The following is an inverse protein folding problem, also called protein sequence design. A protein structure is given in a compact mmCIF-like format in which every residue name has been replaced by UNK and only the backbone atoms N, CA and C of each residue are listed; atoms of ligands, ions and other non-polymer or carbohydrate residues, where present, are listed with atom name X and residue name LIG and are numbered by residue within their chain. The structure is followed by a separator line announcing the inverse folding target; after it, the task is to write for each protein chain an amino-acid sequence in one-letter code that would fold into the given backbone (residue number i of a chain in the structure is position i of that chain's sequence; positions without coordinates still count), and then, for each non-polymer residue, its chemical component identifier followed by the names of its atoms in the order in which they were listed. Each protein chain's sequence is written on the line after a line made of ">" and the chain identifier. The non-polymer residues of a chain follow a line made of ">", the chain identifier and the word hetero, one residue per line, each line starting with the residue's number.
data_IF_830463595436
#
_entry.id   IF_830463595436
#
_cell.length_a   1.000
_cell.length_b   1.000
_cell.length_c   1.000
_cell.angle_alpha   90.00
_cell.angle_beta   90.00
_cell.angle_gamma   90.00
#
_symmetry.space_group_name_H-M   'P 1'
#
loop_
_entity.id
_entity.type
_entity.pdbx_description
1 polymer ?
#
# COMPACT_ATOMS: atom_id res chain seq x y z
N UNK A 1 37.10 -16.60 24.71
CA UNK A 1 36.88 -17.17 23.57
C UNK A 1 35.05 -17.99 23.49
N UNK A 2 34.77 -18.03 24.75
CA UNK A 2 32.97 -18.77 24.94
C UNK A 2 32.59 -17.33 24.79
N UNK A 3 32.38 -16.94 25.66
CA UNK A 3 31.83 -15.08 25.83
C UNK A 3 31.34 -14.41 24.78
N UNK A 4 32.73 -14.31 23.92
CA UNK A 4 33.11 -13.57 22.74
C UNK A 4 31.77 -13.97 21.39
N UNK A 5 31.95 -15.35 21.64
CA UNK A 5 30.86 -16.21 20.46
C UNK A 5 29.65 -15.98 21.30
N UNK A 6 29.05 -16.07 22.50
CA UNK A 6 27.80 -16.26 22.52
C UNK A 6 27.28 -14.63 22.36
N UNK A 7 27.79 -13.68 22.84
CA UNK A 7 27.55 -11.95 22.15
C UNK A 7 27.32 -12.28 21.01
N UNK A 8 28.47 -12.70 20.17
CA UNK A 8 27.99 -12.43 18.72
C UNK A 8 27.12 -12.93 18.44
N UNK A 9 26.82 -14.56 18.41
CA UNK A 9 25.49 -14.48 17.74
C UNK A 9 24.24 -14.14 18.53
N UNK A 10 24.54 -13.61 19.64
CA UNK A 10 23.54 -12.67 20.10
C UNK A 10 22.77 -11.35 19.46
N UNK A 11 24.20 -10.89 19.19
CA UNK A 11 24.13 -9.71 17.98
C UNK A 11 23.54 -9.68 16.95
N UNK A 12 24.09 -10.72 16.54
CA UNK A 12 23.54 -11.63 14.96
C UNK A 12 21.62 -11.33 15.21
N UNK A 13 21.61 -12.32 16.19
CA UNK A 13 20.15 -12.92 15.96
C UNK A 13 19.48 -11.14 16.41
N UNK A 14 19.89 -10.66 17.16
CA UNK A 14 19.24 -9.36 17.56
C UNK A 14 19.32 -8.46 16.34
N UNK A 15 20.14 -8.45 15.43
CA UNK A 15 20.24 -7.59 13.90
C UNK A 15 19.37 -8.14 12.73
N UNK A 16 19.36 -9.82 13.03
CA UNK A 16 18.59 -10.09 12.09
C UNK A 16 17.04 -10.01 12.52
N UNK A 17 16.47 -9.96 13.78
CA UNK A 17 15.07 -9.60 14.18
C UNK A 17 14.70 -8.23 14.11
N UNK A 18 15.71 -7.11 14.26
CA UNK A 18 15.46 -5.68 14.00
C UNK A 18 15.39 -5.60 12.21
N UNK A 19 15.65 -6.79 11.50
CA UNK A 19 15.88 -6.27 10.06
C UNK A 19 14.19 -7.00 9.77
N UNK A 20 14.11 -7.48 10.21
CA UNK A 20 13.48 -8.83 9.88
C UNK A 20 11.44 -7.70 10.47
N UNK A 21 11.53 -7.12 11.76
CA UNK A 21 10.54 -6.54 12.02
C UNK A 21 10.55 -5.21 11.23
N UNK A 22 11.67 -3.88 10.84
CA UNK A 22 11.92 -3.28 9.94
C UNK A 22 11.07 -3.63 8.17
N UNK A 23 11.88 -4.81 7.99
CA UNK A 23 11.27 -5.02 6.66
C UNK A 23 9.85 -5.85 6.36
N UNK A 24 9.01 -5.76 7.84
CA UNK A 24 7.47 -5.96 7.77
C UNK A 24 6.95 -4.40 7.61
N UNK A 25 6.98 -3.91 8.47
CA UNK A 25 7.02 -2.35 8.18
C UNK A 25 6.78 -1.49 7.11
N UNK A 26 8.01 -1.68 6.44
CA UNK A 26 8.56 -1.46 4.89
C UNK A 26 7.35 -2.40 3.86
N UNK A 27 7.06 -3.23 4.01
CA UNK A 27 6.46 -4.33 3.15
C UNK A 27 4.69 -3.07 3.38
N UNK A 28 3.86 -3.17 4.77
CA UNK A 28 3.08 -2.74 5.21
C UNK A 28 2.66 -1.48 4.68
N UNK A 29 3.70 -0.57 4.23
CA UNK A 29 4.03 0.75 3.93
C UNK A 29 4.13 1.08 2.56
N UNK A 30 4.59 -0.27 1.93
CA UNK A 30 4.87 -0.19 0.57
C UNK A 30 3.33 -0.54 -0.19
N UNK A 31 2.74 -1.71 0.53
CA UNK A 31 1.33 -1.93 0.02
C UNK A 31 0.15 -1.03 0.23
N UNK A 32 0.32 -0.19 1.07
CA UNK A 32 -0.61 1.09 1.26
C UNK A 32 -0.45 1.85 0.27
N UNK A 33 0.76 2.23 -0.02
CA UNK A 33 1.36 3.01 -1.13
C UNK A 33 0.58 2.33 -2.64
N UNK A 34 0.78 1.18 -2.89
CA UNK A 34 0.32 0.70 -4.19
C UNK A 34 -1.00 0.77 -4.14
N UNK A 35 -1.92 0.59 -3.23
CA UNK A 35 -3.22 0.61 -2.87
C UNK A 35 -3.40 2.10 -3.71
N UNK A 36 -2.88 3.52 -3.22
CA UNK A 36 -2.95 4.57 -3.39
C UNK A 36 -3.16 4.71 -5.04
N UNK A 37 -2.18 4.31 -5.38
CA UNK A 37 -1.73 4.64 -6.74
C UNK A 37 -2.93 3.81 -7.93
N UNK A 38 -3.69 2.55 -6.76
CA UNK A 38 -4.42 2.40 -7.86
C UNK A 38 -5.83 3.08 -7.77
N UNK A 39 -5.90 3.28 -6.30
CA UNK A 39 -7.00 4.29 -6.26
C UNK A 39 -7.06 5.44 -7.22
N UNK A 40 -6.20 6.14 -7.35
CA UNK A 40 -5.59 7.13 -7.97
C UNK A 40 -5.61 7.06 -9.75
N UNK A 41 -5.35 5.84 -9.80
CA UNK A 41 -5.46 5.23 -11.56
C UNK A 41 -6.75 5.71 -11.92
N UNK A 42 -7.93 4.56 -10.78
CA UNK A 42 -9.61 4.69 -10.72
C UNK A 42 -9.84 5.92 -10.61
N UNK A 43 -9.55 6.55 -10.65
CA UNK A 43 -10.45 8.07 -10.48
C UNK A 43 -9.63 8.96 -11.74
N UNK A 44 -8.59 9.16 -11.81
CA UNK A 44 -8.66 9.22 -12.75
C UNK A 44 -8.81 8.75 -14.51
N UNK A 45 -9.26 7.56 -14.25
CA UNK A 45 -9.99 6.99 -15.59
C UNK A 45 -11.25 7.09 -15.11
N UNK A 46 -11.76 7.32 -14.37
CA UNK A 46 -13.56 7.95 -13.95
C UNK A 46 -13.38 9.06 -14.44
N UNK A 47 -12.55 9.92 -13.89
CA UNK A 47 -12.87 11.66 -14.65
C UNK A 47 -12.90 11.47 -15.92
N UNK A 48 -11.55 10.71 -16.66
CA UNK A 48 -11.63 10.77 -18.04
C UNK A 48 -12.78 10.15 -18.62
N UNK A 49 -13.36 9.21 -18.53
CA UNK A 49 -14.50 8.75 -18.67
C UNK A 49 -15.86 9.62 -18.51
N UNK A 50 -16.25 10.02 -17.71
CA UNK A 50 -17.02 11.07 -17.23
C UNK A 50 -17.03 12.38 -18.11
N UNK A 51 -15.49 13.04 -18.26
CA UNK A 51 -15.61 13.71 -19.41
C UNK A 51 -15.76 13.48 -21.41
N UNK A 52 -16.00 12.09 -21.05
CA UNK A 52 -16.54 11.31 -22.95
C UNK A 52 -17.76 10.92 -22.58
N UNK A 53 -18.88 11.17 -21.55
CA UNK A 53 -19.93 10.77 -21.20
C UNK A 53 -20.84 11.40 -22.09
N UNK A 54 -21.78 11.13 -23.25
CA UNK A 54 -22.93 12.30 -23.78
C UNK A 54 -23.78 12.28 -22.67
N UNK A 55 -24.12 14.13 -23.02
CA UNK A 55 -25.35 14.34 -21.46
C UNK A 55 -26.15 13.46 -21.39
N UNK A 56 -26.64 13.06 -19.87
CA UNK A 56 -27.85 12.93 -19.56
C UNK A 56 -26.84 11.50 -19.39
N UNK A 57 -25.98 10.86 -19.61
CA UNK A 57 -25.23 9.18 -18.74
C UNK A 57 -24.70 9.76 -17.40
N UNK A 58 -24.79 9.17 -16.42
CA UNK A 58 -24.05 9.47 -15.31
C UNK A 58 -24.76 10.38 -14.53
N UNK A 59 -25.97 10.87 -14.47
CA UNK A 59 -26.25 11.87 -13.97
C UNK A 59 -27.68 11.05 -12.53
N UNK A 60 -27.66 11.56 -11.66
CA UNK A 60 -28.78 10.92 -10.87
C UNK A 60 -30.28 11.04 -11.23
N UNK A 61 -30.72 10.08 -12.53
CA UNK A 61 -32.33 10.07 -12.40
C UNK A 61 -33.29 9.83 -11.78
N UNK A 62 -34.01 11.00 -11.67
CA UNK A 62 -35.12 10.65 -10.82
C UNK A 62 -36.34 9.10 -10.79
N UNK A 63 -35.92 8.10 -10.42
CA UNK A 63 -36.85 6.56 -10.82
C UNK A 63 -37.76 6.51 -10.13
N UNK A 64 -38.39 7.51 -9.07
CA UNK A 64 -39.80 7.83 -8.11
C UNK A 64 -40.86 7.87 -9.20
N UNK A 65 -41.12 7.83 -10.05
CA UNK A 65 -42.28 8.31 -11.64
C UNK A 65 -42.97 7.17 -11.55
#
# INVERSE_FOLDING_TARGET
>A
MSDSMAIAQTFAATQATATQQALQTIMLSQQAQADQSVVALLQQSAEQMQAVLPAGQGQSVDITA
#
